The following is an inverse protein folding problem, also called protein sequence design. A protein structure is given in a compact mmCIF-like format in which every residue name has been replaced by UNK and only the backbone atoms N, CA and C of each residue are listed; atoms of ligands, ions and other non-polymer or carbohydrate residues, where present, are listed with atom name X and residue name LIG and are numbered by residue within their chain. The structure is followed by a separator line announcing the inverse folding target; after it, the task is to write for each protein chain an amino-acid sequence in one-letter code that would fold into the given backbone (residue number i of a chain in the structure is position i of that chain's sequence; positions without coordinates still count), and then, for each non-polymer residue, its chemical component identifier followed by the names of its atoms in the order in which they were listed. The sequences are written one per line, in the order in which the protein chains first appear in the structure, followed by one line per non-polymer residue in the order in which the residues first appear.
data_IF_466978087967
#
_entry.id   IF_466978087967
#
_cell.length_a   1.000
_cell.length_b   1.000
_cell.length_c   1.000
_cell.angle_alpha   90.00
_cell.angle_beta   90.00
_cell.angle_gamma   90.00
#
_symmetry.space_group_name_H-M   'P 1'
#
loop_
_entity.id
_entity.type
_entity.pdbx_description
1 polymer ?
#
# COMPACT_ATOMS: atom_id res chain seq x y z
N UNK A 1 -13.47 -11.83 -48.03
CA UNK A 1 -14.04 -12.05 -47.03
C UNK A 1 -14.69 -10.69 -46.91
N UNK A 2 -16.04 -10.51 -46.78
CA UNK A 2 -16.56 -9.24 -46.75
C UNK A 2 -16.61 -8.20 -45.37
N UNK A 3 -16.81 -6.60 -46.28
CA UNK A 3 -16.68 -5.42 -45.05
C UNK A 3 -17.66 -6.17 -43.33
N UNK A 4 -18.85 -6.87 -43.70
CA UNK A 4 -19.73 -7.01 -42.60
C UNK A 4 -19.37 -8.14 -41.97
N UNK A 5 -18.37 -9.10 -42.36
CA UNK A 5 -18.06 -9.94 -41.44
C UNK A 5 -17.25 -9.69 -40.55
N UNK A 6 -16.22 -8.58 -40.76
CA UNK A 6 -15.07 -8.45 -39.80
C UNK A 6 -15.75 -7.45 -39.11
N UNK A 7 -16.75 -6.27 -39.39
CA UNK A 7 -17.46 -5.76 -38.48
C UNK A 7 -18.21 -7.16 -37.79
N UNK A 8 -18.90 -7.93 -37.95
CA UNK A 8 -19.46 -8.95 -36.67
C UNK A 8 -18.64 -9.62 -35.92
N UNK A 9 -17.49 -10.36 -36.67
CA UNK A 9 -16.26 -10.77 -35.79
C UNK A 9 -15.77 -9.73 -34.64
N UNK A 10 -15.69 -8.76 -35.02
CA UNK A 10 -14.97 -7.49 -33.98
C UNK A 10 -16.63 -7.69 -32.58
N UNK A 11 -17.57 -7.48 -33.13
CA UNK A 11 -18.68 -7.36 -32.64
C UNK A 11 -19.08 -8.69 -31.39
N UNK A 12 -18.58 -10.06 -32.23
CA UNK A 12 -18.37 -11.43 -31.41
C UNK A 12 -17.86 -11.77 -30.46
N UNK A 13 -16.21 -10.94 -30.56
CA UNK A 13 -14.92 -10.93 -29.60
C UNK A 13 -15.34 -10.12 -28.36
N UNK A 14 -16.25 -8.73 -28.72
CA UNK A 14 -16.68 -7.99 -27.17
C UNK A 14 -17.45 -8.90 -26.39
N UNK A 15 -18.56 -9.31 -27.28
CA UNK A 15 -19.58 -10.43 -26.50
C UNK A 15 -19.18 -11.51 -25.56
N UNK A 16 -18.42 -12.56 -26.20
CA UNK A 16 -16.77 -13.37 -25.79
C UNK A 16 -16.39 -12.71 -24.66
N UNK A 17 -15.68 -11.55 -24.40
CA UNK A 17 -15.35 -10.82 -23.17
C UNK A 17 -16.19 -10.25 -22.26
N UNK A 18 -17.83 -10.17 -22.57
CA UNK A 18 -18.77 -9.53 -21.62
C UNK A 18 -19.24 -8.10 -21.94
N UNK A 19 -18.06 -7.66 -22.70
CA UNK A 19 -18.16 -6.37 -23.44
C UNK A 19 -19.23 -5.80 -23.48
N UNK A 20 -20.69 -6.32 -24.61
CA UNK A 20 -21.46 -6.37 -25.29
C UNK A 20 -22.24 -7.69 -25.56
N UNK A 21 -23.97 -7.42 -25.22
CA UNK A 21 -24.92 -8.53 -25.49
C UNK A 21 -24.78 -8.81 -26.82
N UNK A 22 -25.29 -10.19 -27.33
CA UNK A 22 -25.59 -10.45 -28.50
C UNK A 22 -26.73 -9.78 -29.07
N UNK A 23 -26.34 -9.17 -29.93
CA UNK A 23 -28.11 -9.20 -31.02
C UNK A 23 -28.85 -9.49 -31.71
N UNK A 24 -29.80 -9.29 -32.51
CA UNK A 24 -30.64 -9.91 -32.87
C UNK A 24 -29.91 -10.38 -34.59
N UNK A 25 -29.71 -9.21 -35.46
CA UNK A 25 -28.83 -9.47 -36.37
C UNK A 25 -27.26 -9.57 -36.28
N UNK A 26 -26.99 -9.87 -35.42
CA UNK A 26 -25.49 -10.50 -34.82
C UNK A 26 -25.94 -11.85 -34.84
N UNK A 27 -26.79 -12.49 -33.98
CA UNK A 27 -27.04 -13.70 -34.10
C UNK A 27 -28.00 -14.24 -35.65
N UNK A 28 -28.01 -13.20 -36.16
CA UNK A 28 -28.99 -14.05 -37.59
C UNK A 28 -27.50 -14.33 -38.42
N UNK A 29 -26.35 -13.01 -38.70
CA UNK A 29 -25.56 -13.70 -39.22
C UNK A 29 -24.43 -14.59 -38.85
N UNK A 30 -24.55 -14.83 -37.97
CA UNK A 30 -23.79 -15.99 -37.40
C UNK A 30 -24.48 -17.06 -38.17
N UNK A 31 -26.20 -17.66 -37.81
CA UNK A 31 -26.79 -18.40 -38.16
C UNK A 31 -26.47 -18.94 -39.57
N UNK A 32 -26.31 -18.02 -40.66
CA UNK A 32 -26.44 -17.69 -41.87
C UNK A 32 -24.82 -17.99 -42.65
N UNK A 33 -23.67 -17.11 -42.00
CA UNK A 33 -22.17 -17.38 -42.24
C UNK A 33 -21.37 -18.12 -41.95
N UNK A 34 -20.71 -19.27 -42.60
CA UNK A 34 -20.00 -19.63 -41.98
C UNK A 34 -18.64 -19.44 -41.62
N UNK A 35 -18.17 -18.55 -42.30
CA UNK A 35 -16.97 -17.77 -41.52
C UNK A 35 -16.77 -16.95 -40.59
N UNK A 36 -18.08 -16.83 -39.80
CA UNK A 36 -18.18 -15.58 -38.34
C UNK A 36 -18.79 -17.25 -37.26
N UNK A 37 -19.42 -18.38 -38.19
CA UNK A 37 -19.30 -19.18 -36.91
C UNK A 37 -17.97 -20.34 -37.08
N UNK A 38 -16.90 -20.20 -37.50
CA UNK A 38 -15.78 -20.96 -37.68
C UNK A 38 -15.30 -19.85 -36.35
N UNK A 39 -15.07 -18.48 -36.36
CA UNK A 39 -14.38 -17.84 -36.09
C UNK A 39 -15.12 -17.77 -34.35
N UNK A 40 -16.35 -17.79 -34.10
CA UNK A 40 -16.71 -18.27 -32.91
C UNK A 40 -16.45 -19.33 -32.03
N UNK A 41 -16.82 -20.34 -32.81
CA UNK A 41 -15.73 -21.75 -32.31
C UNK A 41 -14.64 -21.85 -31.77
N UNK A 42 -13.93 -21.04 -32.93
CA UNK A 42 -12.36 -20.57 -32.77
C UNK A 42 -12.43 -20.32 -30.83
N UNK A 43 -12.64 -19.36 -30.90
CA UNK A 43 -13.15 -18.38 -29.53
C UNK A 43 -13.30 -19.20 -28.45
N UNK A 44 -14.68 -20.31 -28.69
CA UNK A 44 -14.90 -20.84 -27.10
C UNK A 44 -14.06 -21.88 -27.33
N UNK A 45 -13.09 -22.77 -27.88
CA UNK A 45 -12.05 -23.88 -27.79
C UNK A 45 -10.98 -23.26 -27.24
N UNK A 46 -10.82 -21.82 -27.51
CA UNK A 46 -9.47 -20.96 -27.06
C UNK A 46 -10.17 -20.83 -25.40
N UNK A 47 -11.41 -20.44 -25.05
CA UNK A 47 -11.62 -20.56 -23.61
C UNK A 47 -11.64 -21.75 -22.74
N UNK A 48 -11.91 -22.58 -23.02
CA UNK A 48 -11.69 -24.14 -23.04
C UNK A 48 -10.03 -24.52 -22.85
N UNK A 49 -9.91 -24.23 -23.89
CA UNK A 49 -7.84 -24.30 -23.32
C UNK A 49 -7.42 -23.11 -22.58
N UNK A 50 -7.85 -22.09 -22.03
CA UNK A 50 -7.25 -21.20 -21.13
C UNK A 50 -8.11 -21.09 -20.08
N UNK A 51 -9.39 -21.86 -20.07
CA UNK A 51 -9.50 -22.14 -19.01
C UNK A 51 -9.11 -22.60 -17.60
N UNK A 52 -8.07 -23.93 -17.52
CA UNK A 52 -6.80 -24.66 -17.01
C UNK A 52 -5.75 -23.51 -16.21
N UNK A 53 -5.78 -22.15 -16.97
CA UNK A 53 -4.94 -21.59 -17.33
C UNK A 53 -5.52 -20.03 -15.80
N UNK A 54 -6.71 -20.34 -16.05
CA UNK A 54 -7.43 -19.49 -15.25
C UNK A 54 -7.49 -19.75 -13.58
N UNK A 55 -6.20 -20.05 -13.09
CA UNK A 55 -5.44 -20.00 -11.78
C UNK A 55 -6.05 -18.63 -11.29
N UNK A 56 -6.76 -18.53 -10.56
CA UNK A 56 -7.55 -16.99 -9.38
C UNK A 56 -6.10 -17.74 -8.48
N UNK A 57 -5.45 -17.11 -8.47
CA UNK A 57 -4.50 -17.12 -6.69
C UNK A 57 -5.11 -17.64 -5.46
N UNK A 58 -5.57 -18.36 -4.76
CA UNK A 58 -6.11 -18.22 -3.60
C UNK A 58 -5.37 -17.69 -2.69
N UNK A 59 -5.54 -15.80 -2.25
CA UNK A 59 -4.77 -15.37 -1.75
C UNK A 59 -4.88 -15.50 -0.03
N UNK A 60 -4.07 -16.04 0.14
CA UNK A 60 -4.21 -16.46 1.55
C UNK A 60 -3.60 -15.47 2.53
N UNK A 61 -4.66 -14.85 3.26
CA UNK A 61 -4.72 -13.38 4.26
C UNK A 61 -3.41 -13.98 5.20
N UNK A 62 -2.77 -15.06 5.32
CA UNK A 62 -1.96 -15.04 6.26
C UNK A 62 -0.20 -14.84 5.18
N UNK A 63 -0.29 -14.44 3.75
CA UNK A 63 -0.06 -13.97 3.59
C UNK A 63 0.57 -12.44 3.18
N UNK A 64 -0.48 -11.82 3.19
CA UNK A 64 -0.60 -10.47 3.46
C UNK A 64 -0.41 -9.99 4.49
N UNK A 65 -1.10 -10.54 6.11
CA UNK A 65 -0.68 -10.19 7.38
C UNK A 65 1.00 -10.56 7.30
N UNK A 66 1.86 -11.79 7.13
CA UNK A 66 3.41 -11.50 6.94
C UNK A 66 3.74 -10.27 5.90
N UNK A 67 3.11 -10.18 5.04
CA UNK A 67 3.79 -8.78 4.04
C UNK A 67 3.68 -7.47 4.81
N UNK A 68 2.80 -7.50 6.13
CA UNK A 68 2.32 -6.14 6.44
C UNK A 68 3.21 -5.63 7.39
N UNK A 69 3.45 -7.44 8.22
CA UNK A 69 4.40 -7.06 9.77
C UNK A 69 5.65 -7.25 8.81
N UNK A 70 6.17 -7.14 8.24
CA UNK A 70 7.52 -7.35 7.49
C UNK A 70 7.17 -5.42 7.35
N UNK A 71 6.43 -4.74 6.37
CA UNK A 71 6.68 -3.34 6.20
C UNK A 71 6.90 -2.62 7.57
N UNK A 72 6.24 -2.77 8.63
CA UNK A 72 5.80 -1.92 9.95
C UNK A 72 6.94 -2.58 11.09
N UNK A 73 7.63 -3.76 10.68
CA UNK A 73 8.93 -3.96 11.36
C UNK A 73 10.12 -3.23 10.74
N UNK A 74 9.99 -2.54 9.26
CA UNK A 74 10.75 -1.75 9.08
C UNK A 74 10.98 -0.65 8.85
N UNK A 75 9.66 0.21 9.17
CA UNK A 75 9.35 1.49 9.07
C UNK A 75 10.33 1.82 10.74
N UNK A 76 9.88 0.77 12.38
CA UNK A 76 9.88 1.14 13.36
C UNK A 76 12.04 0.94 13.62
N UNK A 77 12.16 0.27 12.51
CA UNK A 77 13.69 0.13 12.47
C UNK A 77 14.36 1.78 12.06
N UNK A 78 13.71 1.92 11.29
CA UNK A 78 14.50 3.42 10.33
C UNK A 78 14.02 4.43 11.72
N UNK A 79 13.05 4.56 11.75
CA UNK A 79 12.30 5.41 12.85
C UNK A 79 13.11 5.84 14.46
N UNK A 80 14.00 4.47 14.53
CA UNK A 80 14.80 3.73 15.92
C UNK A 80 16.43 4.57 15.12
N UNK A 81 16.62 4.43 14.26
CA UNK A 81 18.00 4.72 13.63
C UNK A 81 18.05 6.39 13.52
N UNK A 82 16.56 6.83 12.90
CA UNK A 82 16.95 8.06 13.00
C UNK A 82 16.98 8.87 13.85
N UNK A 83 16.00 8.07 14.84
CA UNK A 83 16.13 8.43 16.52
C UNK A 83 17.54 8.47 17.44
N UNK A 84 18.29 7.19 16.84
CA UNK A 84 19.80 7.39 17.26
C UNK A 84 20.89 8.45 16.63
N UNK A 85 20.51 8.44 15.32
CA UNK A 85 21.62 9.69 14.67
C UNK A 85 21.24 11.08 14.89
N UNK A 86 19.26 11.54 15.71
CA UNK A 86 19.55 13.03 15.83
C UNK A 86 19.78 12.90 17.90
N UNK A 87 19.49 11.70 18.52
CA UNK A 87 19.80 12.02 19.52
C UNK A 87 21.74 12.03 19.79
N UNK A 88 22.22 11.41 18.80
CA UNK A 88 23.63 11.43 19.00
C UNK A 88 24.46 12.71 18.31
N UNK A 89 23.81 13.44 17.41
CA UNK A 89 24.11 14.23 16.40
C UNK A 89 23.64 15.71 17.98
N UNK A 90 22.92 15.82 18.54
CA UNK A 90 22.37 16.16 20.08
C UNK A 90 23.21 16.24 20.75
N UNK A 91 23.65 15.30 21.34
CA UNK A 91 24.85 14.69 22.06
C UNK A 91 26.18 15.30 21.76
N UNK A 92 26.85 15.19 20.61
CA UNK A 92 27.93 15.74 20.27
C UNK A 92 27.84 17.50 19.90
N UNK A 93 26.53 18.01 19.92
CA UNK A 93 26.18 19.41 19.60
C UNK A 93 26.99 19.72 21.36
N UNK A 94 26.05 19.10 22.25
CA UNK A 94 25.97 19.23 23.56
C UNK A 94 27.55 19.23 24.41
N UNK A 95 27.91 18.46 23.88
CA UNK A 95 29.61 18.33 24.13
C UNK A 95 30.30 19.50 23.75
N UNK A 96 30.54 19.82 22.57
CA UNK A 96 31.22 21.05 22.01
C UNK A 96 30.67 22.55 22.27
N UNK A 97 29.40 22.54 22.45
CA UNK A 97 28.94 23.71 23.30
C UNK A 97 29.48 24.12 24.83
N UNK A 98 29.36 22.97 25.55
CA UNK A 98 29.90 22.73 26.92
C UNK A 98 30.98 22.97 26.95
N UNK A 99 31.92 22.37 25.78
CA UNK A 99 33.48 22.83 25.98
C UNK A 99 33.75 23.79 25.51
N UNK A 100 33.06 24.61 24.78
CA UNK A 100 33.01 26.39 24.72
C UNK A 100 32.44 27.23 25.36
N UNK A 101 31.98 26.86 26.03
CA UNK A 101 31.63 27.70 27.48
C UNK A 101 32.43 27.46 28.49
N UNK A 102 32.42 29.21 29.06
CA UNK A 102 33.10 29.39 30.33
C UNK A 102 32.58 28.77 31.36
N UNK A 103 33.37 27.82 32.37
CA UNK A 103 32.99 27.62 33.82
C UNK A 103 32.01 28.24 34.16
N UNK A 104 31.70 29.27 34.43
CA UNK A 104 31.05 29.90 34.96
C UNK A 104 29.26 30.32 34.53
N UNK A 105 29.29 29.42 33.38
CA UNK A 105 28.12 29.71 32.48
C UNK A 105 27.06 28.21 33.33
N UNK A 106 28.11 27.10 33.61
CA UNK A 106 27.79 26.02 33.25
C UNK A 106 26.86 25.58 34.84
N UNK A 107 26.89 26.58 35.56
CA UNK A 107 25.91 26.68 36.85
C UNK A 107 24.85 27.47 36.30
N UNK A 108 24.77 28.36 35.51
CA UNK A 108 23.44 28.58 35.08
C UNK A 108 22.72 27.90 34.00
N UNK A 109 23.41 27.04 33.36
CA UNK A 109 22.87 25.90 32.22
C UNK A 109 22.16 25.53 33.33
N UNK A 110 22.83 24.59 33.89
CA UNK A 110 22.61 23.46 34.69
C UNK A 110 20.92 24.01 35.96
N UNK A 111 20.83 25.50 36.73
CA UNK A 111 20.11 26.16 36.66
C UNK A 111 18.78 26.14 35.90
N UNK A 112 19.05 26.61 35.12
CA UNK A 112 17.99 26.50 33.72
C UNK A 112 17.35 25.88 33.28
N UNK A 113 18.15 24.27 33.05
CA UNK A 113 17.70 23.38 33.10
C UNK A 113 16.84 22.47 34.35
N UNK A 114 17.27 22.45 35.77
CA UNK A 114 16.55 22.14 36.99
C UNK A 114 14.73 22.83 36.56
N UNK A 115 14.85 24.17 36.55
CA UNK A 115 13.68 24.92 36.18
C UNK A 115 12.90 24.99 35.09
N UNK A 116 12.98 24.22 34.15
CA UNK A 116 12.61 23.76 32.64
C UNK A 116 12.12 22.67 32.82
N UNK A 117 13.37 21.76 32.87
CA UNK A 117 12.73 20.07 32.89
C UNK A 117 11.32 20.29 33.34
N UNK A 118 11.29 20.21 34.80
CA UNK A 118 9.79 20.05 35.17
C UNK A 118 8.65 20.29 34.81
N UNK A 119 8.92 21.54 33.97
CA UNK A 119 7.60 22.37 33.04
C UNK A 119 7.03 21.87 31.95
N UNK A 120 8.64 21.30 31.31
CA UNK A 120 8.19 20.76 29.95
C UNK A 120 7.55 18.80 30.12
N UNK A 121 8.24 18.50 31.27
CA UNK A 121 7.94 17.24 31.87
C UNK A 121 6.35 16.89 32.10
N UNK A 122 6.00 18.04 32.37
CA UNK A 122 4.45 18.18 33.36
C UNK A 122 3.32 17.90 32.37
N UNK A 123 3.39 18.01 30.78
CA UNK A 123 1.89 18.18 30.18
C UNK A 123 2.38 16.31 29.82
N UNK A 124 3.44 15.39 29.75
CA UNK A 124 3.41 14.45 29.78
C UNK A 124 3.42 13.23 31.08
N UNK A 125 3.56 13.77 32.57
CA UNK A 125 2.80 13.08 33.76
C UNK A 125 1.84 14.02 33.52
N UNK A 126 0.49 15.01 33.44
CA UNK A 126 -0.81 14.75 33.33
C UNK A 126 -1.39 14.06 32.76
N UNK A 127 -0.85 13.67 31.26
CA UNK A 127 -1.39 12.64 30.90
C UNK A 127 -1.18 11.48 30.66
N UNK A 128 0.20 11.12 31.19
CA UNK A 128 -0.13 9.71 31.93
C UNK A 128 -1.11 9.27 33.16
N UNK A 129 -1.58 10.40 33.95
CA UNK A 129 -2.80 10.45 35.16
C UNK A 129 -3.87 10.81 34.61
N UNK A 130 -4.33 11.04 33.11
CA UNK A 130 -5.19 11.08 32.98
C UNK A 130 -5.71 9.81 32.17
N UNK A 131 -5.05 9.10 31.39
CA UNK A 131 -4.97 7.38 30.94
C UNK A 131 -5.00 6.36 31.84
N UNK A 132 -4.56 6.95 33.36
CA UNK A 132 -4.59 6.10 34.26
C UNK A 132 -6.32 5.97 34.80
N UNK A 133 -7.02 6.98 35.48
CA UNK A 133 -7.90 7.63 35.96
C UNK A 133 -9.07 6.96 34.50
N UNK A 134 -8.84 6.54 33.42
CA UNK A 134 -10.15 6.24 32.70
C UNK A 134 -10.03 4.77 32.43
N UNK A 135 -9.78 3.72 33.46
CA UNK A 135 -9.48 2.46 33.62
C UNK A 135 -10.09 1.66 35.18
N UNK A 136 -10.80 2.94 35.93
CA UNK A 136 -10.84 3.00 37.01
C UNK A 136 -12.57 2.51 36.88
#
# INVERSE_FOLDING_TARGET
MDSKCKEIQLLLMDIHYGECKMSEETAGHLAECPDCQACWQEMQEMKEILAPLDFEPELKHADIDHALLRAEKKETVFELLQFAVVSLAYLVLMFVVFRMMKPHYYLYYQGFLYLTLPLFSLPLILRRIRKGDSHG
#
